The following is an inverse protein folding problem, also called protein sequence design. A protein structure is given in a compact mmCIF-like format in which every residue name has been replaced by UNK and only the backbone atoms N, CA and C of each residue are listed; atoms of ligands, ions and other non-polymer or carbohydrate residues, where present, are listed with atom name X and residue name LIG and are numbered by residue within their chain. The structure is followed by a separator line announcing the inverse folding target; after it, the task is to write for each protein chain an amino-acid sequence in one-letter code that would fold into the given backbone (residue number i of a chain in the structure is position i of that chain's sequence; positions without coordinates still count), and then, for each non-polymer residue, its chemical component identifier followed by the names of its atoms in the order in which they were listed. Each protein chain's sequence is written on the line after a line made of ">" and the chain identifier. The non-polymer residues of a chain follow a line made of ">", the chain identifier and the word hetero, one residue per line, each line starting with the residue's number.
data_IF_413563991065
#
_entry.id   IF_413563991065
#
_cell.length_a   1.000
_cell.length_b   1.000
_cell.length_c   1.000
_cell.angle_alpha   90.00
_cell.angle_beta   90.00
_cell.angle_gamma   90.00
#
_symmetry.space_group_name_H-M   'P 1'
#
loop_
_entity.id
_entity.type
_entity.pdbx_description
1 polymer ?
#
# COMPACT_ATOMS: atom_id res chain seq x y z
N UNK A 1 -23.57 -17.02 7.52
CA UNK A 1 -22.92 -16.14 7.01
C UNK A 1 -23.05 -15.03 8.03
N UNK A 2 -22.38 -15.05 8.79
CA UNK A 2 -21.96 -13.89 9.77
C UNK A 2 -21.43 -12.82 8.98
N UNK A 3 -21.93 -11.59 9.41
CA UNK A 3 -21.72 -10.57 8.88
C UNK A 3 -20.68 -9.97 8.82
N UNK A 4 -19.48 -10.18 9.15
CA UNK A 4 -18.20 -9.70 8.80
C UNK A 4 -18.22 -8.33 8.46
N UNK A 5 -18.42 -6.85 9.61
CA UNK A 5 -18.19 -6.07 9.48
C UNK A 5 -16.93 -4.94 9.43
N UNK A 6 -16.68 -4.78 8.11
CA UNK A 6 -15.62 -3.72 7.73
C UNK A 6 -15.52 -2.59 7.71
N UNK A 7 -14.70 -1.56 8.76
CA UNK A 7 -15.08 -0.29 8.85
C UNK A 7 -13.71 0.77 8.89
N UNK A 8 -13.89 1.51 7.65
CA UNK A 8 -12.73 2.38 7.41
C UNK A 8 -12.79 3.49 8.26
N UNK A 9 -11.76 3.76 9.40
CA UNK A 9 -11.18 4.63 10.55
C UNK A 9 -11.08 5.31 9.97
N UNK A 10 -9.43 5.60 9.02
CA UNK A 10 -9.27 6.56 8.81
C UNK A 10 -8.09 6.18 7.44
N UNK A 11 -8.60 7.28 6.36
CA UNK A 11 -7.66 6.77 5.00
C UNK A 11 -6.81 8.47 4.66
N UNK A 12 -5.29 7.55 4.75
CA UNK A 12 -4.33 9.32 4.70
C UNK A 12 -2.98 8.67 3.56
N UNK A 13 -2.74 9.35 3.75
CA UNK A 13 -1.06 9.21 2.72
C UNK A 13 -0.19 9.69 3.89
N UNK A 14 1.09 8.68 3.03
CA UNK A 14 2.06 8.66 3.75
C UNK A 14 3.60 9.04 2.41
N UNK A 15 4.19 10.07 2.87
CA UNK A 15 5.08 10.25 2.34
C UNK A 15 7.04 9.87 2.72
N UNK A 16 8.03 10.16 1.99
CA UNK A 16 8.44 10.28 2.54
C UNK A 16 9.00 11.67 3.27
N UNK A 17 10.24 11.65 4.57
CA UNK A 17 10.18 12.52 5.04
C UNK A 17 10.49 14.06 4.23
N UNK A 18 10.19 15.64 4.52
CA UNK A 18 10.72 16.32 3.77
C UNK A 18 12.07 15.97 3.72
N UNK A 19 12.64 17.20 2.26
CA UNK A 19 14.05 17.04 1.45
C UNK A 19 14.48 15.80 1.76
N UNK A 20 14.35 14.53 1.75
CA UNK A 20 15.21 13.05 2.04
C UNK A 20 15.66 13.03 0.89
N UNK A 21 14.75 13.28 -0.07
CA UNK A 21 15.02 13.06 -1.56
C UNK A 21 14.65 14.34 -2.59
N UNK A 22 15.84 13.66 -3.26
CA UNK A 22 16.15 14.88 -4.77
C UNK A 22 14.50 14.57 -5.74
N UNK A 23 13.75 15.87 -6.23
CA UNK A 23 12.57 15.38 -6.86
C UNK A 23 12.79 16.20 -8.46
N UNK A 24 12.55 15.64 -9.44
CA UNK A 24 12.43 14.46 -9.61
C UNK A 24 13.17 13.12 -9.35
N UNK A 25 13.05 11.97 -8.98
CA UNK A 25 14.22 11.01 -8.64
C UNK A 25 13.46 9.80 -9.58
N UNK A 26 14.15 9.31 -10.82
CA UNK A 26 13.76 8.26 -11.23
C UNK A 26 14.39 7.11 -11.18
N UNK A 27 13.83 5.92 -11.89
CA UNK A 27 14.49 4.70 -11.38
C UNK A 27 14.02 3.90 -12.87
N UNK A 28 15.02 3.92 -13.53
CA UNK A 28 15.02 3.46 -15.16
C UNK A 28 14.38 1.62 -14.60
N UNK A 29 13.43 0.82 -15.74
CA UNK A 29 13.20 -0.29 -15.72
C UNK A 29 14.34 -1.20 -16.45
N UNK A 30 14.60 -2.49 -16.16
CA UNK A 30 15.57 -3.27 -16.66
C UNK A 30 14.76 -4.35 -17.70
N UNK A 31 15.36 -5.61 -18.30
CA UNK A 31 14.80 -6.35 -19.06
C UNK A 31 13.98 -7.32 -17.91
N UNK A 32 14.74 -7.53 -16.84
CA UNK A 32 13.90 -8.22 -15.34
C UNK A 32 12.41 -7.83 -15.03
N UNK A 33 12.47 -6.69 -15.16
CA UNK A 33 11.25 -5.62 -14.65
C UNK A 33 9.98 -5.64 -16.11
N UNK A 34 10.47 -5.59 -17.30
CA UNK A 34 9.78 -6.39 -18.64
C UNK A 34 8.51 -7.30 -18.36
N UNK A 35 9.02 -8.77 -17.65
CA UNK A 35 8.20 -9.67 -17.23
C UNK A 35 7.08 -9.20 -16.35
N UNK A 36 7.30 -8.42 -15.69
CA UNK A 36 5.60 -8.14 -14.74
C UNK A 36 4.65 -7.50 -15.47
N UNK A 37 4.92 -6.72 -16.55
CA UNK A 37 3.46 -6.34 -17.40
C UNK A 37 3.32 -7.14 -18.19
N UNK A 38 3.45 -8.52 -17.62
CA UNK A 38 2.08 -9.84 -18.33
C UNK A 38 2.07 -10.18 -16.88
N UNK A 39 2.10 -9.80 -15.63
CA UNK A 39 1.66 -9.60 -14.51
C UNK A 39 0.62 -8.85 -14.48
N UNK A 40 -0.87 -9.23 -14.85
CA UNK A 40 -1.69 -8.56 -14.49
C UNK A 40 -2.71 -8.12 -14.00
N UNK A 41 -1.96 -8.42 -12.56
CA UNK A 41 -2.45 -9.07 -11.19
C UNK A 41 -1.65 -7.89 -10.16
N UNK A 42 -1.73 -7.31 -9.31
CA UNK A 42 -1.11 -6.72 -7.93
C UNK A 42 -0.47 -8.15 -6.91
N UNK A 43 0.81 -7.88 -6.55
CA UNK A 43 1.14 -8.60 -6.03
C UNK A 43 0.30 -8.23 -4.20
N UNK A 44 -0.20 -9.36 -3.42
CA UNK A 44 -0.98 -8.91 -2.31
C UNK A 44 -0.47 -9.85 -1.53
N UNK A 45 -0.30 -9.26 -0.16
CA UNK A 45 0.38 -10.18 0.74
C UNK A 45 0.36 -9.15 2.34
N UNK A 46 -0.33 -10.27 2.92
CA UNK A 46 -0.95 -10.01 4.31
C UNK A 46 -0.12 -10.76 5.56
N UNK A 47 -0.70 -9.73 6.74
CA UNK A 47 0.98 -10.35 7.68
C UNK A 47 0.26 -10.23 8.85
N UNK A 48 -0.35 -11.36 9.84
CA UNK A 48 -1.19 -11.39 10.71
C UNK A 48 -0.01 -11.35 12.14
N UNK A 49 -0.93 -9.90 13.51
CA UNK A 49 -0.22 -10.41 14.69
C UNK A 49 -0.74 -10.15 15.73
N UNK A 50 -0.54 -10.88 17.01
CA UNK A 50 -1.91 -10.77 17.69
C UNK A 50 -1.34 -9.27 18.48
N UNK A 51 -2.28 -9.08 18.97
CA UNK A 51 -2.51 -7.37 19.18
C UNK A 51 -3.51 -7.71 20.38
N UNK A 52 -3.44 -7.95 21.55
CA UNK A 52 -4.34 -7.86 22.93
C UNK A 52 -5.22 -6.83 23.63
N UNK A 53 -5.10 -5.61 22.09
CA UNK A 53 -5.79 -4.34 22.75
C UNK A 53 -6.67 -3.75 22.08
N UNK A 54 -7.41 -2.99 22.39
CA UNK A 54 -8.60 -2.46 22.04
C UNK A 54 -7.95 -1.21 20.54
N UNK A 55 -8.82 -0.99 19.86
CA UNK A 55 -8.42 -0.23 18.76
C UNK A 55 -8.19 1.63 19.25
N UNK A 56 -8.56 2.12 20.08
CA UNK A 56 -8.32 3.41 20.88
C UNK A 56 -6.66 3.11 21.13
N UNK A 57 -6.37 2.05 21.91
CA UNK A 57 -4.95 2.11 22.42
C UNK A 57 -4.19 1.85 20.77
N UNK A 58 -4.27 0.86 19.26
CA UNK A 58 -3.64 1.01 18.66
C UNK A 58 -3.17 2.83 17.78
N UNK A 59 -4.58 3.44 17.76
CA UNK A 59 -4.79 4.70 17.26
C UNK A 59 -4.04 5.89 17.70
N UNK A 60 -3.72 5.16 19.29
CA UNK A 60 -2.91 6.75 19.94
C UNK A 60 -1.49 6.10 20.29
N UNK A 61 -1.03 4.60 20.14
CA UNK A 61 0.62 4.21 20.54
C UNK A 61 1.20 3.82 19.39
N UNK A 62 0.51 2.29 18.51
CA UNK A 62 1.50 2.05 17.49
C UNK A 62 1.09 2.99 16.12
N UNK A 63 -0.25 3.08 16.11
CA UNK A 63 -0.08 3.99 14.36
C UNK A 63 0.55 5.16 13.93
N UNK A 64 0.75 5.87 15.40
CA UNK A 64 2.11 7.35 14.98
C UNK A 64 2.96 7.00 14.50
N UNK A 65 3.28 5.64 15.15
CA UNK A 65 5.17 5.27 15.21
C UNK A 65 5.01 4.68 13.83
N UNK A 66 4.01 3.34 13.44
CA UNK A 66 4.13 2.83 12.13
C UNK A 66 4.22 3.53 10.82
N UNK A 67 3.48 4.95 10.91
CA UNK A 67 3.32 5.95 9.80
C UNK A 67 4.66 6.78 9.49
N UNK A 68 5.05 6.93 10.96
CA UNK A 68 6.56 7.72 11.10
C UNK A 68 7.88 7.05 10.58
N UNK A 69 7.95 5.63 10.82
CA UNK A 69 8.82 4.38 10.11
C UNK A 69 8.67 4.21 9.16
N UNK A 70 7.23 4.09 8.57
CA UNK A 70 7.16 4.14 7.47
C UNK A 70 7.33 5.24 6.40
N UNK A 71 7.51 6.15 6.88
CA UNK A 71 7.86 7.92 6.46
C UNK A 71 9.49 7.18 6.03
N UNK A 72 10.48 6.95 7.56
CA UNK A 72 11.68 7.42 7.27
C UNK A 72 11.85 5.87 6.29
N UNK A 73 11.57 4.88 6.28
CA UNK A 73 11.64 3.47 5.31
C UNK A 73 11.61 4.42 3.81
N UNK A 74 10.77 4.80 3.46
CA UNK A 74 10.30 5.37 2.00
C UNK A 74 11.31 6.01 1.09
N UNK A 75 12.04 6.90 2.14
CA UNK A 75 13.05 7.47 1.72
C UNK A 75 14.60 6.99 1.33
N UNK A 76 14.75 5.77 2.18
CA UNK A 76 15.95 4.43 0.76
C UNK A 76 15.15 3.50 0.30
N UNK A 77 13.45 3.19 0.55
CA UNK A 77 12.76 2.86 -0.53
C UNK A 77 12.05 3.80 -1.62
N UNK A 78 12.32 4.74 -1.78
CA UNK A 78 11.36 5.63 -2.76
C UNK A 78 10.87 5.11 -3.61
N UNK A 79 11.10 4.38 -4.89
CA UNK A 79 10.05 3.41 -5.44
C UNK A 79 8.66 3.37 -5.28
N UNK A 80 8.57 2.55 -3.73
CA UNK A 80 7.13 2.37 -3.10
C UNK A 80 6.56 3.41 -2.42
N UNK A 81 6.81 4.47 -2.52
CA UNK A 81 6.20 6.00 -2.95
C UNK A 81 5.65 6.55 -4.42
N UNK A 82 6.54 6.03 -4.95
CA UNK A 82 7.17 6.57 -6.70
C UNK A 82 5.43 6.27 -7.33
N UNK A 83 5.66 6.72 -8.95
CA UNK A 83 4.44 5.79 -9.93
C UNK A 83 5.03 5.07 -11.12
N UNK A 84 5.08 4.15 -11.36
CA UNK A 84 4.99 3.64 -12.66
C UNK A 84 4.80 4.42 -14.05
N UNK A 85 5.46 5.23 -14.66
CA UNK A 85 5.63 5.90 -16.03
C UNK A 85 5.75 5.35 -16.68
N UNK A 86 4.14 5.55 -18.06
CA UNK A 86 4.69 4.50 -18.83
C UNK A 86 4.11 5.78 -20.03
N UNK A 87 5.08 6.57 -20.93
CA UNK A 87 5.20 7.14 -21.92
C UNK A 87 4.18 6.75 -22.97
N UNK A 88 3.35 7.76 -23.83
CA UNK A 88 2.64 7.28 -24.96
C UNK A 88 3.73 6.82 -25.95
N UNK A 89 4.53 7.19 -26.12
CA UNK A 89 5.62 7.24 -27.16
C UNK A 89 6.43 5.69 -27.00
N UNK A 90 6.15 5.32 -28.04
CA UNK A 90 6.51 3.58 -28.38
C UNK A 90 8.22 3.78 -28.07
N UNK A 91 9.18 4.55 -28.48
CA UNK A 91 10.55 5.04 -27.96
C UNK A 91 10.61 4.77 -26.88
N UNK A 92 9.90 5.30 -26.01
CA UNK A 92 10.20 5.62 -24.55
C UNK A 92 10.29 4.52 -23.69
N UNK A 93 11.31 4.01 -22.89
CA UNK A 93 10.97 2.61 -21.88
C UNK A 93 10.21 3.35 -20.73
N UNK A 94 9.20 2.69 -20.36
CA UNK A 94 8.71 3.21 -18.69
C UNK A 94 9.74 2.92 -17.52
N UNK A 95 9.50 4.11 -16.50
CA UNK A 95 10.19 4.05 -15.81
C UNK A 95 9.79 4.18 -13.80
N UNK A 96 10.09 3.94 -12.80
CA UNK A 96 9.38 4.93 -11.90
C UNK A 96 9.89 5.51 -11.69
N UNK A 97 9.32 6.77 -11.39
CA UNK A 97 9.50 8.06 -11.09
C UNK A 97 8.66 8.87 -9.76
N UNK A 98 9.47 9.04 -8.99
CA UNK A 98 9.06 10.09 -7.46
C UNK A 98 9.23 11.54 -7.56
N UNK A 99 8.30 11.98 -7.35
CA UNK A 99 7.69 13.60 -7.12
C UNK A 99 7.67 13.62 -5.73
N UNK A 100 8.05 15.05 -5.63
CA UNK A 100 7.67 15.77 -4.15
C UNK A 100 6.32 15.56 -3.47
N UNK A 101 5.19 15.60 -4.38
CA UNK A 101 3.77 15.54 -4.38
C UNK A 101 3.44 13.97 -4.41
N UNK A 102 4.35 12.76 -4.49
CA UNK A 102 3.53 11.63 -4.71
C UNK A 102 3.88 10.92 -3.06
N UNK A 103 3.18 10.56 -2.82
CA UNK A 103 2.33 9.58 -1.59
C UNK A 103 2.19 7.91 -1.73
N UNK A 104 2.47 7.25 -0.41
CA UNK A 104 1.89 6.17 -0.76
C UNK A 104 0.10 6.29 -0.14
N UNK A 105 -0.94 5.19 -0.80
CA UNK A 105 -2.18 5.52 0.08
C UNK A 105 -2.02 4.60 1.39
N UNK A 106 -2.36 4.76 2.32
CA UNK A 106 -2.48 4.25 3.66
C UNK A 106 -3.67 4.30 4.45
N UNK A 107 -4.40 2.89 4.41
CA UNK A 107 -5.73 2.63 4.99
C UNK A 107 -5.63 2.23 6.34
N UNK A 108 -6.27 2.32 7.31
CA UNK A 108 -6.48 2.37 8.59
C UNK A 108 -7.92 1.72 8.58
N UNK A 109 -8.32 0.44 9.40
CA UNK A 109 -9.81 -0.10 8.54
C UNK A 109 -9.95 -1.02 10.23
N UNK A 110 -10.89 -1.17 11.42
CA UNK A 110 -11.11 -2.29 12.03
C UNK A 110 -12.26 -3.28 11.33
N UNK A 111 -12.19 -4.24 11.82
CA UNK A 111 -13.00 -5.48 11.34
C UNK A 111 -13.86 -6.24 12.85
N UNK A 112 -14.45 -6.62 12.59
CA UNK A 112 -15.33 -7.32 13.38
C UNK A 112 -15.21 -9.05 13.63
N UNK A 113 -14.05 -9.24 12.42
CA UNK A 113 -13.68 -11.05 12.16
C UNK A 113 -12.99 -11.23 13.59
N UNK A 114 -13.34 -13.19 13.12
CA UNK A 114 -12.72 -13.82 13.91
C UNK A 114 -11.30 -13.81 13.85
N UNK A 115 -10.30 -13.24 14.60
CA UNK A 115 -8.55 -13.37 14.39
C UNK A 115 -8.44 -14.83 14.23
N UNK A 116 -8.85 -15.63 15.71
CA UNK A 116 -8.26 -16.74 15.29
C UNK A 116 -8.29 -17.75 13.95
N UNK A 117 -10.05 -17.35 13.85
CA UNK A 117 -10.10 -18.26 12.65
C UNK A 117 -9.39 -17.78 11.29
N UNK A 118 -9.49 -16.32 10.83
CA UNK A 118 -8.60 -15.78 10.08
C UNK A 118 -7.01 -16.19 9.75
N UNK A 119 -6.20 -16.75 11.02
CA UNK A 119 -5.38 -17.59 10.89
C UNK A 119 -4.81 -19.13 11.31
N UNK A 120 -6.14 -19.42 11.06
CA UNK A 120 -6.12 -20.59 11.01
C UNK A 120 -5.88 -21.80 9.86
N UNK A 121 -5.20 -22.72 9.91
CA UNK A 121 -4.51 -23.46 8.41
C UNK A 121 -5.87 -24.08 7.60
N UNK A 122 -7.10 -23.74 7.94
CA UNK A 122 -8.45 -23.78 7.39
C UNK A 122 -8.91 -22.94 6.57
N UNK A 123 -8.41 -21.60 6.43
CA UNK A 123 -9.21 -20.67 6.50
C UNK A 123 -9.43 -20.75 4.68
N UNK A 124 -10.84 -19.75 4.07
CA UNK A 124 -11.06 -19.51 2.85
C UNK A 124 -10.28 -18.43 2.23
N UNK A 125 -9.09 -18.12 1.45
CA UNK A 125 -8.23 -16.97 1.03
C UNK A 125 -9.87 -16.11 0.51
N UNK A 126 -11.23 -15.99 0.59
CA UNK A 126 -12.33 -15.19 0.39
C UNK A 126 -12.22 -13.97 1.44
N UNK A 127 -12.03 -15.18 2.59
CA UNK A 127 -11.63 -14.09 3.91
C UNK A 127 -10.78 -13.06 4.16
N UNK A 128 -9.85 -13.45 3.17
CA UNK A 128 -8.79 -12.27 3.18
C UNK A 128 -8.89 -11.56 1.99
N UNK A 129 -9.83 -11.04 1.42
CA UNK A 129 -10.11 -10.18 0.07
C UNK A 129 -10.23 -8.75 0.73
N UNK A 130 -10.66 -8.66 2.09
CA UNK A 130 -11.10 -7.38 2.50
C UNK A 130 -10.07 -6.93 3.13
N UNK A 131 -9.36 -7.32 3.47
CA UNK A 131 -8.05 -7.26 4.10
C UNK A 131 -6.64 -6.39 3.20
N UNK A 132 -6.80 -6.87 2.39
CA UNK A 132 -5.72 -6.27 1.07
C UNK A 132 -6.58 -4.74 0.77
N UNK A 133 -5.38 -4.03 0.70
CA UNK A 133 -5.62 -2.97 -0.26
C UNK A 133 -5.89 -2.82 -1.43
N UNK A 134 -6.82 -1.99 -2.48
CA UNK A 134 -6.71 -1.59 -3.56
C UNK A 134 -5.97 -0.71 -3.82
N UNK A 135 -4.84 -0.54 -4.99
CA UNK A 135 -4.00 0.19 -5.21
C UNK A 135 -5.06 1.33 -6.03
N UNK A 136 -4.84 2.81 -5.77
CA UNK A 136 -5.10 4.38 -6.37
C UNK A 136 -5.24 3.72 -7.71
N UNK A 137 -6.58 3.56 -8.76
CA UNK A 137 -6.62 4.27 -10.00
C UNK A 137 -5.29 4.32 -10.44
N UNK A 138 -4.80 4.26 -11.78
CA UNK A 138 -3.96 4.98 -12.59
C UNK A 138 -4.74 6.22 -12.82
N UNK A 139 -3.91 7.11 -13.88
CA UNK A 139 -3.56 8.61 -13.98
C UNK A 139 -3.09 8.72 -15.60
N UNK A 140 -3.25 9.88 -15.78
CA UNK A 140 -3.50 9.94 -17.53
C UNK A 140 -2.75 12.03 -17.34
N UNK A 141 -1.30 12.09 -17.43
CA UNK A 141 -1.34 13.26 -18.07
C UNK A 141 -1.35 14.01 -19.13
N UNK A 142 -1.35 15.54 -19.10
CA UNK A 142 -1.78 15.91 -20.40
C UNK A 142 -0.80 15.26 -21.55
N UNK A 143 -0.19 15.11 -21.29
CA UNK A 143 1.22 14.29 -22.85
C UNK A 143 0.46 13.02 -22.89
N UNK A 144 -0.33 12.23 -22.80
CA UNK A 144 -1.10 11.04 -22.25
C UNK A 144 0.22 9.83 -21.84
N UNK A 145 0.52 10.69 -21.10
CA UNK A 145 1.55 9.53 -20.02
C UNK A 145 0.90 8.57 -19.21
N UNK A 146 0.60 7.84 -18.94
CA UNK A 146 0.20 6.97 -17.97
C UNK A 146 0.96 6.56 -16.89
N UNK A 147 0.26 7.05 -15.48
CA UNK A 147 0.71 7.04 -14.24
C UNK A 147 0.28 6.07 -13.20
N UNK A 148 1.03 4.78 -12.74
CA UNK A 148 0.25 3.76 -12.25
C UNK A 148 0.81 4.40 -10.71
N UNK A 149 0.05 4.17 -9.42
CA UNK A 149 0.70 4.36 -8.24
C UNK A 149 1.04 2.55 -7.93
N UNK A 150 2.51 1.97 -7.53
CA UNK A 150 3.08 1.08 -7.54
C UNK A 150 2.92 0.19 -5.95
N UNK A 151 2.49 0.96 -5.19
CA UNK A 151 2.16 0.44 -3.89
C UNK A 151 0.78 1.31 -2.59
N UNK A 152 0.65 0.24 -2.28
CA UNK A 152 -0.72 1.09 -1.44
C UNK A 152 -0.71 -0.15 0.28
N UNK A 153 -0.76 0.34 1.28
CA UNK A 153 -1.09 -0.45 2.89
C UNK A 153 -2.50 -0.15 3.54
N UNK A 154 -2.74 -1.24 3.75
CA UNK A 154 -3.64 -1.24 4.65
C UNK A 154 -3.29 -1.92 5.95
N UNK A 155 -3.99 -1.64 7.43
CA UNK A 155 -3.92 -1.82 8.68
C UNK A 155 -5.24 -2.35 8.85
N UNK A 156 -5.53 -3.60 9.42
CA UNK A 156 -6.92 -3.88 9.53
C UNK A 156 -6.57 -4.45 11.48
N UNK A 157 -7.63 -3.19 12.08
CA UNK A 157 -7.49 -3.88 13.84
C UNK A 157 -8.98 -4.97 14.13
N UNK A 158 -8.39 -5.65 14.64
CA UNK A 158 -9.39 -6.95 15.14
C UNK A 158 -9.27 -6.45 16.67
N UNK A 159 -10.20 -6.10 17.15
CA UNK A 159 -9.98 -5.57 18.66
C UNK A 159 -9.71 -6.31 20.00
N UNK A 160 -9.20 -6.27 20.34
CA UNK A 160 -8.78 -7.47 21.66
C UNK A 160 -8.04 -8.65 21.00
N UNK A 161 -7.53 -9.05 19.76
CA UNK A 161 -7.27 -10.47 19.27
C UNK A 161 -5.89 -9.89 18.34
N UNK A 162 -6.24 -9.21 17.15
CA UNK A 162 -5.01 -8.83 16.45
C UNK A 162 -4.89 -7.26 15.67
#
# INVERSE_FOLDING_TARGET
>A
MNNTIMKVIEQSQVAPPPCSLPSPTTLPLTVFDTTWFYCQQPIKRIFFYHFPHPTHHFLQTTLPILKHSLSLTLQHFFPFSSNLIIPQNSQDAPYIRYLNTDTLSFTVAESSADFNLLISDSQDAQNWHSLVPNLPPPSTEQNNTRVIPIMAIQVTIMPNSG
#
